data_IF_321421353470
#
_entry.id   IF_321421353470
#
_cell.length_a   1.000
_cell.length_b   1.000
_cell.length_c   1.000
_cell.angle_alpha   90.00
_cell.angle_beta   90.00
_cell.angle_gamma   90.00
#
_symmetry.space_group_name_H-M   'P 1'
#
loop_
_entity.id
_entity.type
_entity.pdbx_description
1 polymer ?
#
# COMPACT_ATOMS: atom_id res chain seq x y z
N UNK A 1 10.60 -13.60 -7.45
CA UNK A 1 10.40 -12.31 -8.25
C UNK A 1 10.02 -13.18 -9.75
N UNK A 2 8.90 -12.84 -9.91
CA UNK A 2 8.56 -13.21 -11.51
C UNK A 2 9.66 -12.76 -12.36
N UNK A 3 9.83 -13.98 -13.58
CA UNK A 3 11.41 -14.00 -14.87
C UNK A 3 10.37 -13.77 -15.78
N UNK A 4 10.61 -13.37 -17.20
CA UNK A 4 10.34 -13.36 -18.25
C UNK A 4 8.68 -12.76 -18.82
N UNK A 5 8.15 -13.10 -19.25
CA UNK A 5 7.27 -12.56 -19.35
C UNK A 5 5.99 -12.96 -19.24
N UNK A 6 5.26 -12.30 -18.16
CA UNK A 6 4.25 -12.74 -17.25
C UNK A 6 3.19 -11.75 -18.02
N UNK A 7 2.04 -11.81 -17.60
CA UNK A 7 0.01 -11.68 -17.34
C UNK A 7 -0.42 -11.26 -15.56
N UNK A 8 -1.68 -10.73 -15.81
CA UNK A 8 -2.87 -10.85 -14.73
C UNK A 8 -2.36 -11.47 -13.65
N UNK A 9 -1.98 -13.00 -13.83
CA UNK A 9 -2.44 -13.99 -12.63
C UNK A 9 -0.66 -13.95 -11.93
N UNK A 10 0.09 -13.64 -12.69
CA UNK A 10 1.45 -14.09 -12.20
C UNK A 10 1.62 -12.87 -11.91
N UNK A 11 1.12 -11.39 -12.09
CA UNK A 11 1.41 -10.16 -11.50
C UNK A 11 0.79 -10.38 -9.47
N UNK A 12 -0.46 -10.96 -9.48
CA UNK A 12 -0.98 -11.34 -8.66
C UNK A 12 -0.25 -12.12 -7.56
N UNK A 13 0.30 -13.25 -8.11
CA UNK A 13 1.15 -14.35 -7.48
C UNK A 13 2.36 -13.84 -7.07
N UNK A 14 2.85 -12.57 -7.79
CA UNK A 14 3.76 -11.78 -7.00
C UNK A 14 3.66 -10.62 -5.81
N UNK A 15 2.51 -10.43 -5.99
CA UNK A 15 2.28 -9.51 -4.95
C UNK A 15 1.59 -10.21 -3.40
N UNK A 16 1.37 -11.86 -3.76
CA UNK A 16 1.21 -12.29 -2.57
C UNK A 16 2.13 -12.53 -2.54
N UNK A 17 3.92 -13.45 -3.10
CA UNK A 17 4.91 -13.65 -2.42
C UNK A 17 5.36 -12.34 -1.44
N UNK A 18 5.34 -11.17 -2.00
CA UNK A 18 5.97 -9.83 -2.03
C UNK A 18 4.99 -9.65 0.14
N UNK A 19 4.20 -9.69 -0.18
CA UNK A 19 3.45 -10.10 1.71
C UNK A 19 3.69 -10.80 2.41
N UNK A 20 4.07 -12.41 1.19
CA UNK A 20 4.37 -13.81 2.60
C UNK A 20 6.06 -13.40 2.97
N UNK A 21 6.83 -13.05 1.64
CA UNK A 21 8.22 -12.50 2.49
C UNK A 21 8.53 -11.16 3.41
N UNK A 22 6.87 -10.62 4.01
CA UNK A 22 6.79 -9.65 4.59
C UNK A 22 8.00 -7.94 3.76
N UNK A 23 7.94 -8.39 2.54
CA UNK A 23 8.54 -7.58 1.66
C UNK A 23 7.27 -6.15 1.16
N UNK A 24 7.55 -5.13 2.51
CA UNK A 24 6.77 -3.67 2.46
C UNK A 24 7.16 -2.98 0.70
N UNK A 25 8.12 -3.30 0.52
CA UNK A 25 9.25 -2.28 -0.51
C UNK A 25 9.41 -3.26 -1.99
N UNK A 26 8.73 -2.85 -2.75
CA UNK A 26 9.46 -3.49 -4.10
C UNK A 26 10.14 -2.06 -4.83
N UNK A 27 11.49 -2.88 -5.42
CA UNK A 27 12.27 -1.77 -5.77
C UNK A 27 12.41 -1.68 -7.66
N UNK A 28 11.09 -2.23 -7.97
CA UNK A 28 10.72 -2.57 -9.62
C UNK A 28 10.50 -1.54 -10.07
N UNK A 29 10.98 -1.09 -10.95
CA UNK A 29 10.85 0.16 -11.97
C UNK A 29 10.39 -0.42 -12.99
N UNK A 30 9.29 0.68 -13.55
CA UNK A 30 8.33 0.21 -14.58
C UNK A 30 8.86 1.41 -15.87
N UNK A 31 9.02 0.37 -17.08
CA UNK A 31 9.39 1.06 -18.60
C UNK A 31 8.55 0.45 -19.39
N UNK A 32 7.18 1.83 -19.38
CA UNK A 32 6.25 1.50 -20.25
C UNK A 32 5.87 2.10 -21.45
N UNK A 33 5.72 1.75 -22.15
CA UNK A 33 5.55 2.51 -23.65
C UNK A 33 4.66 3.50 -23.42
N UNK A 34 4.94 4.84 -24.08
CA UNK A 34 4.27 6.03 -23.69
C UNK A 34 2.45 6.58 -24.52
N UNK A 35 2.14 5.19 -25.17
CA UNK A 35 0.96 4.67 -25.78
C UNK A 35 -0.16 3.87 -24.65
N UNK A 36 0.50 3.45 -23.60
CA UNK A 36 -0.04 3.12 -22.65
C UNK A 36 -1.00 3.94 -21.80
N UNK A 37 -0.43 5.38 -21.85
CA UNK A 37 -0.94 6.29 -21.12
C UNK A 37 -2.56 6.89 -21.96
N UNK A 38 -2.13 6.42 -23.43
CA UNK A 38 -3.10 7.16 -23.96
C UNK A 38 -4.22 6.09 -23.85
N UNK A 39 -4.15 4.52 -23.24
CA UNK A 39 -4.70 3.62 -23.20
C UNK A 39 -5.78 3.33 -21.95
N UNK A 40 -5.11 3.73 -20.81
CA UNK A 40 -4.95 4.07 -19.51
C UNK A 40 -4.86 5.12 -18.97
N UNK A 41 -5.82 6.27 -18.95
CA UNK A 41 -5.51 7.46 -18.21
C UNK A 41 -5.15 7.18 -16.87
N UNK A 42 -3.66 7.32 -16.49
CA UNK A 42 -3.28 7.26 -14.59
C UNK A 42 -4.91 8.51 -13.99
N UNK A 43 -4.89 7.64 -12.77
CA UNK A 43 -6.50 8.28 -12.27
C UNK A 43 -6.60 9.72 -12.26
N UNK A 44 -6.77 10.82 -13.32
CA UNK A 44 -6.35 11.98 -12.91
C UNK A 44 -6.58 12.97 -12.18
N UNK A 45 -7.85 12.50 -11.58
CA UNK A 45 -9.08 13.06 -10.15
C UNK A 45 -8.66 12.33 -8.94
N UNK A 46 -7.34 11.96 -8.84
CA UNK A 46 -6.94 11.33 -7.64
C UNK A 46 -6.01 11.95 -7.54
N UNK A 47 -5.31 11.83 -5.90
CA UNK A 47 -3.96 12.71 -5.57
C UNK A 47 -3.20 11.51 -4.71
N UNK A 48 -4.12 9.87 -4.58
CA UNK A 48 -3.36 9.39 -3.22
C UNK A 48 -1.94 8.28 -4.90
N UNK A 49 -1.00 7.84 -3.73
CA UNK A 49 -0.43 6.56 -4.54
C UNK A 49 -1.46 5.74 -5.17
N UNK A 50 -1.33 5.38 -6.80
CA UNK A 50 -2.70 4.40 -7.09
C UNK A 50 -1.97 3.42 -7.82
N UNK A 51 -0.69 3.16 -7.64
CA UNK A 51 -0.06 2.41 -8.92
C UNK A 51 0.08 1.10 -8.62
N UNK A 52 -0.97 0.45 -7.46
CA UNK A 52 -0.93 -0.80 -7.26
C UNK A 52 -2.89 -1.07 -7.97
N UNK A 53 -3.00 0.13 -8.30
CA UNK A 53 -4.55 -0.90 -8.83
C UNK A 53 -4.49 -0.44 -10.10
N UNK A 54 -3.62 0.54 -10.70
CA UNK A 54 -3.21 1.34 -11.87
C UNK A 54 -2.47 -0.39 -12.68
N UNK A 55 -1.14 -0.95 -11.82
CA UNK A 55 -1.02 -1.85 -12.15
C UNK A 55 -1.87 -3.49 -12.38
N UNK A 56 -2.79 -3.63 -11.36
CA UNK A 56 -3.60 -4.68 -11.62
C UNK A 56 -4.52 -4.76 -13.36
N UNK A 57 -4.84 -3.20 -13.24
CA UNK A 57 -5.42 -2.75 -14.38
C UNK A 57 -5.27 -3.03 -15.68
N UNK A 58 -3.63 -2.40 -15.63
CA UNK A 58 -2.67 -2.54 -16.38
C UNK A 58 -2.32 -4.38 -16.68
N UNK A 59 -2.13 -4.92 -16.44
CA UNK A 59 -1.59 -6.66 -16.24
C UNK A 59 -3.03 -7.35 -16.79
N UNK A 60 -4.31 -7.08 -16.79
CA UNK A 60 -5.16 -7.51 -17.60
C UNK A 60 -5.28 -7.25 -18.81
N UNK A 61 -4.91 -6.32 -19.36
CA UNK A 61 -4.66 -6.14 -20.81
C UNK A 61 -3.19 -6.10 -21.75
N UNK A 62 -2.20 -5.81 -20.95
CA UNK A 62 -0.90 -5.98 -21.27
C UNK A 62 -0.21 -7.12 -20.48
N UNK A 63 0.47 -7.46 -21.11
CA UNK A 63 1.85 -8.13 -20.70
C UNK A 63 3.21 -7.62 -20.16
N UNK A 64 3.76 -8.29 -19.01
CA UNK A 64 5.11 -7.36 -18.70
C UNK A 64 6.33 -8.61 -18.48
N UNK A 65 7.19 -7.54 -19.16
CA UNK A 65 8.61 -8.64 -19.38
C UNK A 65 9.07 -7.47 -18.07
N UNK A 66 9.95 -8.93 -17.16
CA UNK A 66 10.71 -8.67 -16.28
C UNK A 66 11.85 -9.12 -16.26
N UNK A 67 12.83 -7.85 -16.06
CA UNK A 67 14.33 -7.71 -16.24
C UNK A 67 14.80 -7.91 -15.03
N UNK A 68 15.49 -8.62 -14.72
CA UNK A 68 16.59 -8.03 -13.21
C UNK A 68 17.77 -7.08 -13.82
N UNK A 69 17.45 -5.81 -14.07
CA UNK A 69 18.88 -5.34 -14.32
C UNK A 69 19.00 -3.88 -12.99
N UNK A 70 19.85 -3.04 -13.26
CA UNK A 70 20.17 -2.03 -12.18
C UNK A 70 19.34 -0.65 -13.23
N UNK A 71 18.02 -0.33 -13.35
CA UNK A 71 17.21 0.91 -13.59
C UNK A 71 17.43 2.21 -13.35
N UNK A 72 18.09 2.14 -12.36
CA UNK A 72 18.41 3.69 -11.79
C UNK A 72 18.72 3.84 -10.37
N UNK A 73 19.10 4.95 -9.64
CA UNK A 73 19.76 5.27 -8.38
C UNK A 73 18.62 5.74 -7.54
N UNK A 74 18.03 5.17 -6.56
CA UNK A 74 17.20 5.48 -5.06
C UNK A 74 18.46 6.94 -4.63
N UNK A 75 17.26 7.57 -4.61
CA UNK A 75 18.17 9.46 -3.60
C UNK A 75 17.38 9.38 -2.26
N UNK A 76 18.11 8.29 -1.47
CA UNK A 76 17.03 7.91 -0.12
C UNK A 76 17.73 9.37 0.78
N UNK A 77 18.24 10.22 0.22
CA UNK A 77 18.83 11.42 1.26
C UNK A 77 18.32 12.79 0.62
N UNK A 78 17.46 12.82 -0.81
CA UNK A 78 16.75 13.53 -1.11
C UNK A 78 15.96 14.49 0.46
N UNK A 79 16.28 16.19 0.36
CA UNK A 79 15.33 16.50 1.26
C UNK A 79 14.05 16.85 1.35
N UNK A 80 13.50 16.45 0.02
CA UNK A 80 12.24 16.34 -0.42
C UNK A 80 11.41 14.85 0.00
N UNK A 81 12.06 14.41 0.54
CA UNK A 81 11.35 12.83 0.68
C UNK A 81 10.32 12.72 1.27
N UNK A 82 9.07 12.02 1.11
CA UNK A 82 7.79 11.76 1.78
C UNK A 82 8.37 11.23 2.84
N UNK A 83 9.31 10.03 2.70
CA UNK A 83 9.52 9.72 3.90
C UNK A 83 10.15 9.87 5.06
N UNK A 84 10.64 11.35 5.20
CA UNK A 84 11.27 12.39 6.12
C UNK A 84 10.32 13.32 6.19
N UNK A 85 8.76 13.17 6.05
CA UNK A 85 8.36 13.95 6.89
C UNK A 85 8.38 14.77 7.91
N UNK A 86 8.32 15.81 9.00
CA UNK A 86 7.58 15.74 9.75
C UNK A 86 6.30 15.84 10.61
N UNK A 87 6.12 15.31 11.32
CA UNK A 87 4.68 15.03 11.97
C UNK A 87 3.80 16.57 11.76
N UNK A 88 4.15 17.16 11.75
CA UNK A 88 3.10 18.51 11.19
C UNK A 88 2.73 18.72 9.92
N UNK A 89 3.30 17.82 9.06
CA UNK A 89 3.16 17.57 7.37
C UNK A 89 2.95 16.21 7.04
N UNK A 90 3.05 15.13 8.04
CA UNK A 90 2.30 13.21 7.81
C UNK A 90 1.00 13.57 8.13
N UNK A 91 0.56 14.21 9.16
CA UNK A 91 -0.47 14.09 9.95
C UNK A 91 -1.43 14.91 9.24
N UNK A 92 -2.15 16.01 8.12
CA UNK A 92 -2.58 16.80 7.67
C UNK A 92 -2.55 15.66 6.20
N UNK A 93 -1.65 15.49 5.90
CA UNK A 93 -1.43 14.66 4.44
C UNK A 93 -1.97 12.87 4.30
N UNK A 94 -1.86 12.58 5.81
CA UNK A 94 -2.68 11.27 5.93
C UNK A 94 -3.95 10.93 5.62
N UNK A 95 -4.25 12.28 6.25
CA UNK A 95 -5.56 12.90 6.42
C UNK A 95 -6.70 13.19 4.81
N UNK A 96 -5.48 14.10 4.37
CA UNK A 96 -6.23 14.61 2.87
C UNK A 96 -5.90 13.39 2.07
N UNK A 97 -5.04 12.58 1.93
CA UNK A 97 -4.84 11.16 0.84
C UNK A 97 -6.11 9.75 1.78
N UNK A 98 -6.49 9.87 2.56
CA UNK A 98 -7.09 8.51 2.96
C UNK A 98 -8.53 8.60 2.42
N UNK A 99 -9.10 9.71 1.80
CA UNK A 99 -10.30 9.02 0.74
C UNK A 99 -9.91 8.53 -0.40
N UNK A 100 -8.89 9.03 -1.14
CA UNK A 100 -8.25 8.15 -2.79
C UNK A 100 -8.08 7.17 -2.17
N UNK A 101 -7.28 6.84 -1.26
CA UNK A 101 -6.90 5.63 -0.63
C UNK A 101 -7.43 4.66 -0.20
N UNK A 102 -8.59 4.81 0.47
CA UNK A 102 -10.02 3.96 0.44
C UNK A 102 -10.59 3.68 -0.61
N UNK A 103 -10.77 4.70 -1.79
CA UNK A 103 -11.35 4.10 -2.78
C UNK A 103 -10.76 3.60 -3.64
N UNK A 104 -9.31 3.58 -3.69
CA UNK A 104 -8.17 2.37 -4.37
C UNK A 104 -8.36 1.22 -4.14
N UNK A 105 -8.77 1.09 -2.31
CA UNK A 105 -8.24 -0.36 -1.93
C UNK A 105 -9.96 -1.14 -2.17
N UNK A 106 -11.18 -0.20 -2.19
CA UNK A 106 -12.84 -0.77 -2.26
C UNK A 106 -12.21 -0.96 -4.22
N UNK A 107 -12.10 -0.05 -4.80
CA UNK A 107 -12.01 -0.68 -5.99
C UNK A 107 -11.02 -1.57 -6.15
N UNK A 108 -9.69 -2.07 -5.88
CA UNK A 108 -9.25 -3.16 -5.96
C UNK A 108 -9.60 -4.38 -5.73
N UNK A 109 -10.91 -4.27 -4.25
CA UNK A 109 -11.24 -5.44 -3.49
C UNK A 109 -12.58 -5.61 -4.58
N UNK A 110 -13.05 -4.66 -5.17
CA UNK A 110 -14.07 -4.88 -6.37
C UNK A 110 -14.14 -5.50 -7.50
N UNK A 111 -13.05 -4.63 -8.27
CA UNK A 111 -12.67 -5.05 -9.29
C UNK A 111 -12.19 -6.35 -9.36
N UNK A 112 -10.88 -6.34 -8.80
CA UNK A 112 -10.24 -7.84 -8.55
C UNK A 112 -10.91 -9.09 -7.55
N UNK A 113 -11.63 -8.93 -7.46
CA UNK A 113 -12.16 -9.93 -6.23
C UNK A 113 -11.88 -11.38 -6.31
N UNK A 114 -12.09 -11.97 -7.44
CA UNK A 114 -12.12 -12.94 -7.84
C UNK A 114 -10.56 -13.33 -8.12
N UNK A 115 -10.11 -12.62 -8.56
CA UNK A 115 -8.40 -13.23 -8.96
C UNK A 115 -7.71 -12.86 -7.67
N UNK A 116 -7.95 -11.69 -6.97
CA UNK A 116 -7.38 -11.73 -5.46
C UNK A 116 -7.56 -13.09 -4.59
N UNK A 117 -9.20 -13.42 -4.91
CA UNK A 117 -9.19 -14.55 -3.70
C UNK A 117 -8.62 -15.89 -4.06
N UNK A 118 -8.28 -16.28 -5.40
CA UNK A 118 -7.99 -17.35 -6.21
C UNK A 118 -6.39 -17.32 -5.61
N UNK A 119 -5.81 -16.13 -6.18
CA UNK A 119 -4.36 -16.22 -6.49
C UNK A 119 -3.32 -15.41 -5.25
N UNK A 120 -4.35 -14.65 -4.82
CA UNK A 120 -3.27 -13.83 -3.91
C UNK A 120 -4.12 -13.02 -2.80
N UNK A 121 -4.10 -14.66 -1.86
CA UNK A 121 -5.33 -14.26 -0.50
C UNK A 121 -5.12 -13.64 0.76
N UNK A 122 -3.73 -13.33 0.60
CA UNK A 122 -2.89 -12.56 1.77
C UNK A 122 -2.69 -11.33 1.60
N UNK A 123 -2.53 -10.91 0.37
CA UNK A 123 -2.44 -9.24 -0.61
C UNK A 123 -3.71 -9.27 -0.16
N UNK A 124 -5.01 -9.71 -0.84
CA UNK A 124 -6.13 -9.53 -0.79
C UNK A 124 -6.69 -9.12 0.68
N UNK A 125 -6.22 -9.91 1.81
CA UNK A 125 -6.30 -9.27 3.33
C UNK A 125 -5.45 -8.26 3.89
N UNK A 126 -4.63 -7.68 3.16
CA UNK A 126 -3.69 -6.82 3.45
C UNK A 126 -4.19 -5.26 2.62
N UNK A 127 -5.12 -5.86 1.75
CA UNK A 127 -6.30 -4.31 1.04
C UNK A 127 -7.09 -3.97 1.99
N UNK A 128 -7.95 -5.23 2.28
CA UNK A 128 -8.77 -5.13 3.46
C UNK A 128 -8.29 -4.11 5.30
N UNK A 129 -6.83 -4.62 5.35
CA UNK A 129 -6.53 -3.76 6.46
C UNK A 129 -6.12 -2.48 5.78
N UNK A 130 -6.03 -2.37 4.85
CA UNK A 130 -5.40 -1.04 4.47
C UNK A 130 -7.03 0.06 4.41
N UNK A 131 -8.00 -1.01 3.51
CA UNK A 131 -9.33 0.13 3.77
C UNK A 131 -9.90 0.32 4.52
N UNK A 132 -9.73 -0.87 5.68
CA UNK A 132 -9.92 -0.29 7.54
C UNK A 132 -9.57 1.38 7.89
N UNK A 133 -7.93 0.69 7.60
CA UNK A 133 -7.12 1.90 7.82
C UNK A 133 -8.02 3.43 7.70
N UNK A 134 -7.97 3.36 6.33
CA UNK A 134 -8.33 4.53 5.23
C UNK A 134 -9.33 5.40 5.47
N UNK A 135 -10.36 4.01 5.75
CA UNK A 135 -12.05 4.39 6.10
C UNK A 135 -11.91 4.99 6.96
N UNK A 136 -10.88 4.76 8.34
CA UNK A 136 -10.88 5.47 9.63
C UNK A 136 -10.22 6.95 9.68
N UNK A 137 -8.98 6.78 8.64
CA UNK A 137 -8.77 8.11 8.66
C UNK A 137 -9.51 9.48 8.00
N UNK A 138 -10.38 8.74 7.24
CA UNK A 138 -11.29 9.77 6.48
C UNK A 138 -12.24 9.89 7.45
N UNK A 139 -12.49 9.52 8.52
CA UNK A 139 -13.88 9.69 9.37
C UNK A 139 -15.06 8.97 9.27
N UNK A 140 -14.96 7.80 8.31
CA UNK A 140 -15.74 6.98 8.14
C UNK A 140 -15.64 5.69 9.29
N UNK A 141 -16.21 5.86 10.48
CA UNK A 141 -15.97 4.95 11.78
C UNK A 141 -16.86 3.43 10.91
N UNK A 142 -17.95 3.61 10.71
CA UNK A 142 -19.08 2.17 9.98
C UNK A 142 -18.21 1.52 9.18
N UNK A 143 -17.62 1.75 7.93
CA UNK A 143 -17.17 1.00 6.97
C UNK A 143 -15.43 0.83 7.30
N UNK A 144 -14.85 1.11 8.14
CA UNK A 144 -13.28 1.15 8.97
C UNK A 144 -13.97 -0.23 9.55
N UNK A 145 -15.17 0.16 10.65
CA UNK A 145 -14.93 -1.44 11.07
C UNK A 145 -15.54 -3.19 10.45
N UNK A 146 -16.62 -1.91 9.46
CA UNK A 146 -17.01 -3.23 8.34
C UNK A 146 -15.62 -3.86 7.56
N UNK A 147 -15.19 -3.30 7.12
CA UNK A 147 -13.21 -3.85 6.77
C UNK A 147 -12.66 -4.24 7.76
N UNK A 148 -12.92 -3.70 8.74
CA UNK A 148 -12.02 -4.57 9.90
C UNK A 148 -12.35 -5.89 10.44
N UNK A 149 -13.76 -6.44 10.32
CA UNK A 149 -14.34 -7.35 10.31
C UNK A 149 -14.57 -8.02 9.03
N UNK A 150 -13.80 -8.04 8.14
CA UNK A 150 -13.99 -8.58 6.72
C UNK A 150 -12.03 -8.62 6.53
N UNK A 151 -11.35 -8.20 7.34
CA UNK A 151 -9.91 -8.55 7.29
C UNK A 151 -9.59 -9.23 8.37
N UNK A 152 -10.35 -9.45 9.27
CA UNK A 152 -10.60 -10.52 10.42
C UNK A 152 -11.21 -12.25 10.02
N UNK A 153 -11.79 -11.93 9.78
CA UNK A 153 -12.88 -12.98 8.64
C UNK A 153 -11.78 -13.75 7.46
N UNK A 154 -11.24 -13.09 7.19
CA UNK A 154 -10.05 -13.80 5.76
C UNK A 154 -8.86 -13.87 7.01
N UNK A 155 -8.49 -13.99 8.01
CA UNK A 155 -7.31 -14.90 8.77
C UNK A 155 -6.69 -13.59 9.15
N UNK A 156 -6.97 -12.32 9.25
CA UNK A 156 -6.39 -11.08 10.00
C UNK A 156 -6.64 -11.04 11.11
N UNK A 157 -6.23 -11.64 12.14
CA UNK A 157 -6.03 -11.04 13.33
C UNK A 157 -5.34 -10.89 14.08
N UNK A 158 -4.16 -9.60 13.55
CA UNK A 158 -3.48 -8.99 14.30
C UNK A 158 -3.74 -8.00 15.78
N UNK A 159 -2.69 -7.77 16.55
CA UNK A 159 -2.65 -6.88 17.32
C UNK A 159 -2.54 -5.75 16.63
N UNK A 160 -2.38 -5.58 15.10
CA UNK A 160 -1.72 -3.68 14.74
C UNK A 160 -3.36 -3.54 14.11
N UNK A 161 -3.76 -4.87 13.54
CA UNK A 161 -5.38 -4.84 12.97
C UNK A 161 -6.62 -4.03 14.13
N UNK A 162 -6.28 -4.60 15.63
CA UNK A 162 -6.84 -4.24 16.68
C UNK A 162 -6.69 -3.04 17.28
N UNK A 163 -5.51 -2.60 17.26
CA UNK A 163 -5.07 -1.24 17.60
C UNK A 163 -5.57 -0.27 16.32
N UNK A 164 -5.50 -0.49 15.33
CA UNK A 164 -6.15 0.06 14.35
C UNK A 164 -7.66 0.82 14.69
N UNK A 165 -8.41 -0.53 14.60
CA UNK A 165 -9.64 -0.15 15.03
C UNK A 165 -10.05 0.71 16.71
N UNK A 166 -9.46 0.36 17.44
CA UNK A 166 -9.61 0.72 19.03
C UNK A 166 -9.47 3.05 18.36
N UNK A 167 -7.92 3.05 17.64
CA UNK A 167 -7.85 4.13 17.73
C UNK A 167 -8.52 4.94 16.80
N UNK A 168 -8.70 4.18 15.27
CA UNK A 168 -9.91 4.56 14.51
C UNK A 168 -11.57 4.94 14.97
N UNK A 169 -11.92 4.12 15.84
CA UNK A 169 -12.80 4.47 16.48
C UNK A 169 -13.02 6.06 17.81
N UNK A 170 -12.05 5.84 18.62
CA UNK A 170 -11.27 7.27 19.33
C UNK A 170 -11.57 8.22 17.85
N UNK A 171 -10.79 8.24 16.39
CA UNK A 171 -11.25 9.16 15.56
C UNK A 171 -9.80 9.40 14.97
N UNK A 172 -10.04 10.10 13.74
CA UNK A 172 -9.19 10.21 12.43
C UNK A 172 -8.01 10.89 12.72
N UNK A 173 -7.88 11.80 13.60
CA UNK A 173 -6.60 12.53 14.33
C UNK A 173 -5.79 11.44 15.19
N UNK A 174 -6.89 10.61 16.22
CA UNK A 174 -6.13 9.29 17.22
C UNK A 174 -4.91 8.29 16.23
N UNK A 175 -5.73 8.23 15.48
CA UNK A 175 -4.96 6.81 14.30
C UNK A 175 -3.65 8.12 13.58
N UNK A 176 -4.03 9.16 13.24
CA UNK A 176 -3.11 9.31 12.40
C UNK A 176 -1.77 10.13 13.39
N UNK A 177 -1.73 10.36 14.39
CA UNK A 177 -0.94 10.64 15.60
C UNK A 177 -0.21 9.30 15.75
N UNK A 178 -0.78 8.18 16.06
CA UNK A 178 -0.83 7.11 16.21
C UNK A 178 0.67 6.28 15.12
N UNK A 179 0.06 6.78 13.74
CA UNK A 179 0.80 6.17 12.71
C UNK A 179 2.17 7.17 12.66
N UNK A 180 2.24 8.10 12.46
CA UNK A 180 3.04 9.51 12.94
C UNK A 180 3.81 8.84 13.86
N UNK A 181 4.13 8.71 14.84
CA UNK A 181 4.90 8.34 15.67
C UNK A 181 5.23 6.81 15.74
N UNK A 182 4.83 6.10 15.22
CA UNK A 182 4.92 4.58 15.00
C UNK A 182 6.31 4.43 13.45
N UNK A 183 5.48 5.40 12.56
CA UNK A 183 7.21 5.94 11.67
C UNK A 183 8.14 6.41 12.27
N UNK A 184 8.52 7.39 13.19
CA UNK A 184 9.80 7.69 13.65
C UNK A 184 10.15 7.01 14.51
N UNK A 185 9.30 6.34 15.78
CA UNK A 185 10.51 5.10 16.47
C UNK A 185 11.17 4.01 15.53
N UNK A 186 10.41 3.75 14.22
CA UNK A 186 11.17 3.06 13.10
C UNK A 186 12.25 3.39 12.42
N UNK A 187 12.14 4.61 12.20
CA UNK A 187 12.81 5.73 11.56
C UNK A 187 14.37 6.01 12.57
N UNK A 188 13.98 6.16 13.93
CA UNK A 188 15.44 6.00 14.94
C UNK A 188 15.86 4.76 14.82
N UNK A 189 15.22 3.31 15.20
CA UNK A 189 15.72 2.17 15.13
C UNK A 189 16.59 1.97 13.93
N UNK A 190 15.95 2.06 12.60
CA UNK A 190 16.85 2.31 11.32
C UNK A 190 18.15 2.74 11.60
N UNK A 191 18.70 4.30 12.42
CA UNK A 191 19.32 5.15 12.07
C UNK A 191 20.23 4.07 13.50
N UNK A 192 19.83 3.69 14.46
CA UNK A 192 20.92 3.52 15.18
C UNK A 192 21.42 1.89 14.74
N UNK A 193 20.97 1.02 14.32
CA UNK A 193 21.18 -0.45 13.55
C UNK A 193 22.63 0.21 12.50
N UNK A 194 22.25 0.92 11.60
CA UNK A 194 23.04 1.30 10.59
C UNK A 194 24.35 2.28 11.01
N UNK A 195 24.05 2.72 12.56
CA UNK A 195 25.16 3.18 13.27
C UNK A 195 26.14 2.84 14.40
N UNK A 196 25.70 1.20 14.65
CA UNK A 196 26.08 0.37 15.38
C UNK A 196 26.00 0.61 16.80
N UNK A 197 24.58 1.12 17.00
CA UNK A 197 24.67 2.13 18.87
C UNK A 197 24.05 0.99 19.46
N UNK A 198 23.32 -0.37 18.70
CA UNK A 198 22.13 -1.43 19.32
C UNK A 198 23.43 -2.73 18.50
N UNK A 199 23.60 -3.57 19.21
CA UNK A 199 23.79 -4.65 19.23
C UNK A 199 22.43 -5.60 19.36
#
# INVERSE_FOLDING_TARGET
MPTGITGYRDRLLWHEALVAENAVRTDAGHCIHRSVFDMTNYFDARRGAMEALWELDLARVERSLWVADVLGLEHADAPNSHSRDSRATVIPRLLSEAPDSLWMAETMLHQHADGLARHAPRFRRLIMESAAREAFLAGHRLMGTRHTWAAVRAGGASPKLLATLLLGMMGPRALAQAKATGRKARAWHRRRVQTGMIH
#
